data_IF_404248679069
#
_entry.id   IF_404248679069
#
_cell.length_a   1.000
_cell.length_b   1.000
_cell.length_c   1.000
_cell.angle_alpha   90.00
_cell.angle_beta   90.00
_cell.angle_gamma   90.00
#
_symmetry.space_group_name_H-M   'P 1'
#
loop_
_entity.id
_entity.type
_entity.pdbx_description
1 polymer ?
#
# COMPACT_ATOMS: atom_id res chain seq x y z
N UNK A 1 7.46 11.95 23.70
CA UNK A 1 7.97 10.97 22.34
C UNK A 1 7.93 11.70 21.13
N UNK A 2 9.00 12.21 20.26
CA UNK A 2 9.17 11.99 19.19
C UNK A 2 9.03 10.73 18.04
N UNK A 3 8.29 10.47 17.59
CA UNK A 3 7.82 9.41 17.00
C UNK A 3 8.76 9.51 15.34
N UNK A 4 9.83 9.54 14.82
CA UNK A 4 10.25 9.65 13.70
C UNK A 4 10.31 8.40 13.21
N UNK A 5 9.55 8.06 12.59
CA UNK A 5 9.13 6.81 11.36
C UNK A 5 9.71 6.89 10.12
N UNK A 6 11.31 6.77 10.34
CA UNK A 6 11.88 7.05 9.50
C UNK A 6 11.69 5.93 7.98
N UNK A 7 10.04 5.61 6.77
CA UNK A 7 10.06 4.87 5.82
C UNK A 7 10.15 5.21 4.52
N UNK A 8 11.45 4.33 4.30
CA UNK A 8 11.95 4.09 2.66
C UNK A 8 11.09 3.79 1.90
N UNK A 9 9.73 4.41 1.20
CA UNK A 9 8.79 4.03 0.64
C UNK A 9 8.70 3.48 -0.62
N UNK A 10 8.82 2.30 -0.91
CA UNK A 10 9.27 1.86 -2.54
C UNK A 10 7.88 1.96 -2.74
N UNK A 11 6.53 1.29 -2.08
CA UNK A 11 5.31 1.38 -1.91
C UNK A 11 4.44 2.39 -1.61
N UNK A 12 3.13 2.37 -2.24
CA UNK A 12 2.48 3.57 -1.71
C UNK A 12 1.14 3.03 -0.63
N UNK A 13 0.92 1.83 -0.79
CA UNK A 13 0.02 0.86 0.10
C UNK A 13 0.37 0.39 1.06
N UNK A 14 0.12 0.21 2.09
CA UNK A 14 0.46 -0.74 2.96
C UNK A 14 -0.64 -1.69 4.02
N UNK A 15 -0.78 -2.85 3.89
CA UNK A 15 -1.87 -3.06 4.85
C UNK A 15 -2.17 -2.49 6.11
N UNK A 16 -3.52 -2.40 6.25
CA UNK A 16 -4.02 -1.30 7.75
C UNK A 16 -3.11 -2.51 8.84
N UNK A 17 -3.19 -3.78 9.07
CA UNK A 17 -2.71 -4.76 9.87
C UNK A 17 -1.38 -4.29 10.35
N UNK A 18 -0.64 -4.20 9.21
CA UNK A 18 1.31 -3.78 9.26
C UNK A 18 1.07 -2.71 9.44
N UNK A 19 0.38 -1.75 9.05
CA UNK A 19 0.54 0.10 9.10
C UNK A 19 0.77 -0.02 11.16
N UNK A 20 -0.48 -0.86 11.36
CA UNK A 20 -0.87 -0.19 13.02
C UNK A 20 0.09 -0.83 13.67
N UNK A 21 0.95 -2.37 13.32
CA UNK A 21 1.80 -2.79 13.96
C UNK A 21 3.12 -1.91 13.81
N UNK A 22 3.63 -1.15 12.58
CA UNK A 22 4.42 -0.69 12.88
C UNK A 22 4.07 1.11 13.82
N UNK A 23 2.94 1.52 13.83
CA UNK A 23 2.98 2.87 13.99
C UNK A 23 2.45 3.06 15.22
N UNK A 24 2.10 1.73 16.10
CA UNK A 24 1.22 1.34 17.25
C UNK A 24 -0.43 1.84 17.38
N UNK A 25 -0.88 2.57 16.18
CA UNK A 25 -2.28 3.29 16.01
C UNK A 25 -2.96 1.99 16.29
N UNK A 26 -4.50 2.40 17.11
CA UNK A 26 -5.34 1.29 17.04
C UNK A 26 -6.42 1.51 15.45
N UNK A 27 -6.88 0.06 14.91
CA UNK A 27 -7.77 0.43 13.72
C UNK A 27 -8.55 1.35 14.13
N UNK A 28 -9.47 1.71 15.39
CA UNK A 28 -10.31 2.40 15.87
C UNK A 28 -10.23 3.86 15.04
N UNK A 29 -8.84 4.07 15.79
CA UNK A 29 -8.19 5.84 15.31
C UNK A 29 -8.02 5.88 14.29
N UNK A 30 -7.53 4.85 12.99
CA UNK A 30 -7.09 4.96 12.07
C UNK A 30 -8.47 4.99 11.02
N UNK A 31 -9.46 4.20 11.22
CA UNK A 31 -10.91 4.16 10.71
C UNK A 31 -11.31 5.48 10.39
N UNK A 32 -11.24 6.57 12.02
CA UNK A 32 -12.15 7.68 12.02
C UNK A 32 -11.06 8.72 11.29
N UNK A 33 -10.26 8.63 11.09
CA UNK A 33 -9.52 9.98 10.10
C UNK A 33 -10.42 10.05 8.71
N UNK A 34 -10.67 11.06 8.29
CA UNK A 34 -11.64 11.84 7.47
C UNK A 34 -10.54 12.45 6.58
N UNK A 35 -10.35 12.04 5.25
CA UNK A 35 -10.09 13.24 4.24
C UNK A 35 -10.80 14.51 4.31
N UNK A 36 -9.51 15.65 3.95
CA UNK A 36 -10.15 16.74 3.78
C UNK A 36 -10.74 17.16 2.68
N UNK A 37 -10.48 16.66 1.48
CA UNK A 37 -10.73 16.59 0.29
C UNK A 37 -11.65 15.44 -0.16
N UNK A 38 -13.10 15.59 -0.28
CA UNK A 38 -13.33 14.55 -0.87
C UNK A 38 -13.50 13.91 -2.81
N UNK A 39 -13.06 12.67 -3.06
CA UNK A 39 -12.99 12.02 -3.50
C UNK A 39 -11.47 11.22 -4.02
N UNK A 40 -10.28 11.50 -3.53
CA UNK A 40 -8.93 11.81 -4.53
C UNK A 40 -7.99 11.19 -3.26
N UNK A 41 -8.09 11.73 -1.89
CA UNK A 41 -7.24 11.52 -1.41
C UNK A 41 -7.87 10.64 0.25
N UNK A 42 -8.42 9.20 -0.50
CA UNK A 42 -8.64 8.55 0.58
C UNK A 42 -7.59 8.05 1.71
N UNK A 43 -7.70 7.97 2.11
CA UNK A 43 -6.35 7.38 3.26
C UNK A 43 -6.79 6.19 3.36
N UNK A 44 -7.85 5.34 3.48
CA UNK A 44 -8.30 3.99 3.64
C UNK A 44 -8.70 3.58 2.25
N UNK A 45 -8.41 2.51 1.52
CA UNK A 45 -8.75 1.70 0.20
C UNK A 45 -8.93 0.01 0.41
N UNK A 46 -10.23 -0.22 0.52
CA UNK A 46 -10.39 -1.66 0.21
C UNK A 46 -10.48 -2.50 -1.37
N UNK A 47 -8.97 -2.82 -1.10
CA UNK A 47 -8.76 -3.76 -2.43
C UNK A 47 -9.41 -4.40 -3.03
N UNK A 48 -9.44 -5.15 -4.82
CA UNK A 48 -10.58 -5.66 -5.04
C UNK A 48 -10.52 -7.25 -4.13
N UNK A 49 -9.73 -7.44 -3.14
CA UNK A 49 -9.71 -8.55 -2.69
C UNK A 49 -10.27 -8.81 -1.17
N UNK A 50 -10.93 -7.08 -1.23
CA UNK A 50 -11.40 -6.83 0.26
C UNK A 50 -10.16 -6.71 1.45
N UNK A 51 -9.05 -6.48 1.12
CA UNK A 51 -8.08 -6.19 1.99
C UNK A 51 -7.38 -4.58 1.93
N UNK A 52 -7.99 -4.17 3.43
CA UNK A 52 -7.63 -2.39 3.87
C UNK A 52 -6.43 -2.03 3.57
N UNK A 53 -6.02 -1.55 2.99
CA UNK A 53 -5.30 -0.46 2.67
C UNK A 53 -4.53 1.18 3.01
N UNK A 54 -3.81 1.25 3.39
CA UNK A 54 -3.58 2.55 4.06
C UNK A 54 -2.36 3.47 3.10
N UNK A 55 -2.96 4.00 2.40
CA UNK A 55 -2.32 5.35 1.63
C UNK A 55 -1.55 6.18 2.39
N UNK A 56 -0.13 5.78 2.14
CA UNK A 56 1.01 6.29 2.84
C UNK A 56 1.51 8.08 2.87
N UNK A 57 0.42 8.15 1.43
CA UNK A 57 0.71 9.47 1.12
C UNK A 57 -0.26 10.60 1.15
N UNK A 58 -1.47 10.10 1.19
CA UNK A 58 -2.81 10.73 1.91
C UNK A 58 -2.62 10.79 3.25
N UNK A 59 -2.02 9.55 4.12
CA UNK A 59 -2.13 9.98 5.56
C UNK A 59 -0.76 10.58 6.03
N UNK A 60 0.26 10.74 5.13
CA UNK A 60 1.13 11.81 5.88
C UNK A 60 0.73 13.57 5.40
N UNK A 61 -0.36 13.78 4.31
CA UNK A 61 -0.44 14.90 3.94
C UNK A 61 -1.50 15.26 4.96
N UNK A 62 -2.65 14.47 5.31
CA UNK A 62 -3.34 14.27 6.76
C UNK A 62 -2.39 15.00 7.87
N UNK A 63 -1.49 13.87 8.10
CA UNK A 63 -0.53 14.89 9.33
C UNK A 63 -0.13 15.83 9.11
N UNK A 64 0.47 16.27 8.28
CA UNK A 64 1.16 17.61 8.54
C UNK A 64 0.11 18.32 8.25
N UNK A 65 -1.26 18.54 7.77
CA UNK A 65 -2.55 19.47 7.96
C UNK A 65 -3.06 19.79 9.10
N UNK A 66 -2.57 18.50 9.57
CA UNK A 66 -3.06 18.62 11.39
C UNK A 66 -2.11 19.12 12.41
N UNK A 67 -0.89 19.05 11.83
CA UNK A 67 0.16 19.44 12.77
C UNK A 67 0.94 18.66 13.60
N UNK A 68 0.55 17.15 13.18
CA UNK A 68 1.51 15.77 13.25
C UNK A 68 2.62 15.74 13.19
N UNK A 69 3.76 15.84 14.07
CA UNK A 69 4.86 15.81 13.38
C UNK A 69 5.00 14.32 13.24
N UNK A 70 5.46 14.06 11.63
CA UNK A 70 5.86 13.07 11.29
C UNK A 70 7.08 13.30 9.56
N UNK A 71 7.84 12.53 9.72
CA UNK A 71 9.22 12.53 9.00
C UNK A 71 9.13 10.63 7.92
N UNK A 72 8.81 11.42 6.79
CA UNK A 72 8.32 10.18 5.52
C UNK A 72 9.30 10.45 4.88
N UNK A 73 10.40 9.88 4.27
CA UNK A 73 11.51 10.07 3.23
C UNK A 73 10.68 9.29 2.02
N UNK A 74 10.02 9.86 1.00
CA UNK A 74 9.75 9.07 0.04
C UNK A 74 11.09 9.11 -0.74
N UNK A 75 11.64 7.68 -1.50
CA UNK A 75 12.73 7.50 -1.88
C UNK A 75 12.15 7.88 -3.52
N UNK A 76 12.34 8.45 -4.63
CA UNK A 76 11.97 8.90 -5.90
C UNK A 76 12.07 7.24 -6.78
N UNK A 77 10.44 7.42 -7.10
CA UNK A 77 10.14 5.91 -7.82
C UNK A 77 11.02 5.31 -9.32
N UNK A 78 11.87 5.06 -8.78
CA UNK A 78 13.23 4.25 -10.11
C UNK A 78 13.24 2.76 -9.67
N UNK A 79 12.81 2.38 -8.75
CA UNK A 79 12.69 0.65 -8.74
C UNK A 79 11.07 0.33 -8.76
N UNK A 80 10.62 -0.23 -9.88
CA UNK A 80 9.09 -0.50 -10.68
C UNK A 80 9.56 -2.35 -10.20
N UNK A 81 10.02 -2.68 -9.77
CA UNK A 81 10.33 -4.20 -10.04
C UNK A 81 10.96 -4.35 -8.53
N UNK A 82 10.23 -5.50 -7.53
CA UNK A 82 10.98 -6.07 -6.38
C UNK A 82 10.84 -7.27 -5.96
N UNK A 83 11.22 -8.29 -5.14
CA UNK A 83 11.02 -9.77 -4.80
C UNK A 83 9.61 -9.56 -4.19
N UNK A 84 9.05 -10.83 -4.60
CA UNK A 84 7.69 -11.10 -3.72
C UNK A 84 8.00 -11.26 -2.21
N UNK A 85 9.24 -11.87 -1.83
CA UNK A 85 9.69 -11.29 -0.19
C UNK A 85 9.86 -10.16 -0.06
N UNK A 86 10.49 -8.76 -0.57
CA UNK A 86 10.35 -7.95 0.20
C UNK A 86 9.02 -6.85 0.28
N UNK A 87 7.98 -7.18 -1.35
CA UNK A 87 7.05 -6.77 -1.13
C UNK A 87 6.10 -7.16 0.10
N UNK A 88 6.10 -8.50 0.25
CA UNK A 88 5.72 -8.74 1.62
C UNK A 88 5.48 -8.56 2.38
N UNK A 89 7.08 -7.92 3.01
CA UNK A 89 8.09 -7.56 4.26
C UNK A 89 7.55 -6.10 4.49
N UNK A 90 7.38 -5.13 3.05
CA UNK A 90 7.02 -3.99 3.47
C UNK A 90 5.34 -3.76 3.49
N UNK A 91 4.58 -4.30 2.41
CA UNK A 91 3.42 -4.26 2.53
C UNK A 91 2.47 -4.91 3.72
N UNK A 92 3.02 -5.81 4.00
CA UNK A 92 2.22 -6.93 5.47
C UNK A 92 1.27 -8.21 4.55
N UNK A 93 1.49 -8.31 2.86
CA UNK A 93 0.95 -9.54 2.74
C UNK A 93 2.31 -10.77 2.74
N UNK A 94 1.68 -11.82 3.05
CA UNK A 94 2.44 -13.25 2.91
C UNK A 94 3.07 -13.03 1.43
N UNK A 95 3.89 -13.98 1.25
CA UNK A 95 4.78 -15.03 0.28
C UNK A 95 3.43 -15.75 -0.47
N UNK A 96 2.87 -16.52 0.46
CA UNK A 96 1.71 -17.25 -0.40
C UNK A 96 0.11 -17.05 -0.54
N UNK A 97 0.12 -15.64 0.25
CA UNK A 97 -1.01 -14.60 -0.37
C UNK A 97 -0.61 -13.97 -1.92
N UNK A 98 0.67 -13.39 -2.00
CA UNK A 98 1.43 -13.29 -3.38
C UNK A 98 1.59 -14.40 -4.26
N UNK A 99 1.77 -15.44 -3.99
CA UNK A 99 1.33 -16.69 -5.14
C UNK A 99 0.26 -16.89 -5.36
N UNK A 100 -0.69 -16.97 -4.50
CA UNK A 100 -2.09 -17.29 -4.83
C UNK A 100 -2.66 -16.41 -5.27
N UNK A 101 -2.53 -14.98 -5.42
CA UNK A 101 -3.04 -13.98 -5.95
C UNK A 101 -3.20 -14.27 -7.79
N UNK A 102 -1.68 -14.96 -7.99
CA UNK A 102 -1.36 -15.22 -9.23
C UNK A 102 -2.05 -16.14 -9.33
N UNK A 103 -2.00 -17.59 -9.15
CA UNK A 103 -2.76 -18.88 -9.07
C UNK A 103 -4.25 -18.57 -9.49
N UNK A 104 -4.83 -18.05 -8.46
CA UNK A 104 -6.42 -17.44 -8.71
C UNK A 104 -6.54 -16.95 -9.95
N UNK A 105 -5.90 -16.56 -10.37
CA UNK A 105 -5.73 -15.13 -12.25
C UNK A 105 -6.40 -13.64 -10.98
N UNK A 106 -6.11 -13.62 -10.21
CA UNK A 106 -6.40 -12.26 -9.54
C UNK A 106 -5.86 -11.22 -10.24
N UNK A 107 -4.04 -11.41 -9.89
CA UNK A 107 -3.00 -11.07 -10.51
C UNK A 107 -2.19 -11.14 -11.60
N UNK A 108 -2.80 -10.35 -13.02
CA UNK A 108 -1.87 -10.64 -14.14
C UNK A 108 -0.19 -11.15 -13.83
N UNK A 109 0.13 -12.03 -15.19
CA UNK A 109 1.43 -11.63 -15.04
C UNK A 109 2.27 -10.79 -15.49
N UNK A 110 1.64 -9.02 -15.77
CA UNK A 110 2.03 -7.94 -15.81
C UNK A 110 2.53 -7.61 -14.22
N UNK A 111 2.34 -8.19 -13.18
CA UNK A 111 1.84 -7.66 -11.58
C UNK A 111 3.01 -8.89 -11.16
N UNK A 112 3.09 -10.54 -11.48
CA UNK A 112 3.69 -11.20 -10.97
C UNK A 112 4.40 -11.92 -11.90
N UNK A 113 6.03 -11.74 -11.95
CA UNK A 113 6.38 -13.02 -12.73
C UNK A 113 7.62 -13.56 -12.39
N UNK A 114 8.01 -14.25 -13.05
CA UNK A 114 9.54 -15.23 -12.48
C UNK A 114 10.51 -14.29 -13.64
N UNK A 115 11.38 -13.76 -12.90
CA UNK A 115 13.06 -13.34 -13.22
C UNK A 115 13.71 -14.86 -14.26
N UNK A 116 14.60 -14.60 -14.91
CA UNK A 116 15.32 -15.84 -15.15
C UNK A 116 15.96 -16.89 -14.41
N UNK A 117 16.70 -16.17 -13.15
CA UNK A 117 16.70 -17.02 -12.31
C UNK A 117 16.11 -17.65 -11.10
N UNK A 118 14.53 -17.67 -11.71
CA UNK A 118 13.44 -18.47 -10.49
C UNK A 118 12.88 -17.60 -9.64
N UNK A 119 13.16 -16.40 -9.10
CA UNK A 119 12.71 -15.57 -8.42
C UNK A 119 11.31 -15.30 -8.94
N UNK A 120 10.82 -14.31 -7.45
CA UNK A 120 9.30 -14.00 -7.87
C UNK A 120 9.32 -12.58 -7.99
N UNK A 121 8.90 -11.84 -8.93
CA UNK A 121 9.60 -10.38 -9.16
C UNK A 121 7.83 -9.70 -9.49
N UNK A 122 7.74 -8.66 -8.59
CA UNK A 122 6.82 -8.14 -8.24
C UNK A 122 6.57 -6.42 -9.05
N UNK A 123 5.60 -6.17 -9.92
CA UNK A 123 5.41 -4.66 -11.00
C UNK A 123 4.72 -4.01 -9.87
N UNK A 124 5.47 -3.07 -9.03
CA UNK A 124 5.03 -2.51 -8.01
C UNK A 124 3.79 -1.43 -8.23
N UNK A 125 3.99 -0.51 -9.34
CA UNK A 125 3.00 0.39 -10.21
C UNK A 125 1.76 -0.34 -10.41
N UNK A 126 2.07 -1.56 -10.85
CA UNK A 126 0.91 -2.29 -11.58
C UNK A 126 0.04 -3.22 -10.28
N UNK A 127 0.51 -3.00 -8.63
CA UNK A 127 0.11 -3.64 -7.77
C UNK A 127 -1.06 -2.32 -6.94
N UNK A 128 -0.05 -1.27 -7.44
CA UNK A 128 -0.83 -0.29 -7.08
C UNK A 128 -2.23 0.53 -7.82
N UNK A 129 -1.84 0.21 -9.27
CA UNK A 129 -3.11 0.14 -10.00
C UNK A 129 -4.64 -0.48 -9.53
N UNK A 130 -3.72 -1.76 -9.59
CA UNK A 130 -4.92 -2.73 -9.40
C UNK A 130 -5.50 -2.67 -7.55
N UNK A 131 -4.67 -1.78 -6.80
CA UNK A 131 -5.47 -1.74 -5.48
C UNK A 131 -6.56 -0.36 -5.99
N UNK A 132 -6.22 0.18 -6.58
CA UNK A 132 -7.51 1.49 -6.67
C UNK A 132 -8.19 1.37 -7.87
N UNK A 133 -8.18 -0.03 -8.48
CA UNK A 133 -9.10 0.09 -9.54
C UNK A 133 -11.10 0.18 -9.12
N UNK A 134 -10.84 -0.44 -8.21
CA UNK A 134 -12.16 -0.44 -7.72
C UNK A 134 -12.69 1.27 -7.95
N UNK A 135 -11.95 2.07 -7.04
CA UNK A 135 -12.13 3.40 -6.89
C UNK A 135 -12.50 4.40 -8.80
N UNK A 136 -11.61 3.95 -9.43
CA UNK A 136 -11.13 4.26 -10.87
C UNK A 136 -12.43 4.18 -11.55
N UNK A 137 -13.19 3.07 -11.46
CA UNK A 137 -13.92 2.44 -12.15
C UNK A 137 -15.63 2.04 -11.62
N UNK A 138 -15.69 2.77 -10.34
CA UNK A 138 -16.87 2.95 -9.04
C UNK A 138 -17.19 4.03 -9.60
N UNK A 139 -16.93 5.59 -9.59
CA UNK A 139 -16.87 6.49 -10.44
C UNK A 139 -18.20 6.41 -11.72
N UNK A 140 -18.34 5.16 -12.24
CA UNK A 140 -19.50 5.46 -12.70
C UNK A 140 -20.54 4.83 -12.53
N UNK A 141 -21.73 4.86 -11.36
CA UNK A 141 -22.84 4.32 -10.92
C UNK A 141 -23.61 5.68 -10.52
#
# INVERSE_FOLDING_TARGET
MKNKIKIINVVKFIKLSKFIQLNGATEYKIKKIKPQNDEQDLILITAPDGNLFVNLRAYHNWCVMNQHEIQIEFVPAGITFISANLYAELTGYTVKAIERKFEDKIWEPSILFRSPDGELLINVSKVESWIISKYINGGRR
#
